data_IF_263946456824
#
_entry.id   IF_263946456824
#
_cell.length_a   1.000
_cell.length_b   1.000
_cell.length_c   1.000
_cell.angle_alpha   90.00
_cell.angle_beta   90.00
_cell.angle_gamma   90.00
#
_symmetry.space_group_name_H-M   'P 1'
#
loop_
_entity.id
_entity.type
_entity.pdbx_description
1 polymer ?
#
# COMPACT_ATOMS: atom_id res chain seq x y z
N UNK A 1 27.26 4.33 1.08
CA UNK A 1 26.22 5.12 1.25
C UNK A 1 24.88 4.46 1.76
N UNK A 2 24.87 3.58 0.99
CA UNK A 2 23.28 2.64 0.69
C UNK A 2 23.32 1.78 2.02
N UNK A 3 24.33 1.10 2.43
CA UNK A 3 23.84 0.16 3.71
C UNK A 3 23.60 1.07 4.99
N UNK A 4 24.28 2.19 5.09
CA UNK A 4 24.10 3.18 6.56
C UNK A 4 22.88 3.37 6.18
N UNK A 5 22.14 3.91 5.14
CA UNK A 5 20.51 4.77 5.00
C UNK A 5 20.02 3.29 5.44
N UNK A 6 19.55 2.65 4.84
CA UNK A 6 19.14 1.53 5.16
C UNK A 6 19.46 0.90 6.50
N UNK A 7 20.36 1.07 7.59
CA UNK A 7 20.43 0.16 8.76
C UNK A 7 19.93 1.55 9.35
N UNK A 8 19.77 2.96 9.40
CA UNK A 8 18.84 4.13 10.00
C UNK A 8 17.61 4.21 9.46
N UNK A 9 17.10 3.73 8.29
CA UNK A 9 15.53 3.06 7.92
C UNK A 9 14.89 2.51 8.64
N UNK A 10 15.90 1.34 8.86
CA UNK A 10 15.08 0.08 9.98
C UNK A 10 15.45 0.63 11.01
N UNK A 11 15.79 1.51 12.04
CA UNK A 11 15.66 1.87 13.29
C UNK A 11 14.97 2.62 13.24
N UNK A 12 14.45 3.87 12.52
CA UNK A 12 13.47 4.75 12.78
C UNK A 12 11.70 3.89 12.24
N UNK A 13 12.03 2.81 11.57
CA UNK A 13 10.27 2.00 11.13
C UNK A 13 10.64 1.46 12.48
N UNK A 14 11.70 0.81 13.23
CA UNK A 14 11.48 -0.27 14.35
C UNK A 14 10.92 0.80 15.40
N UNK A 15 11.22 1.83 16.14
CA UNK A 15 11.12 2.49 16.77
C UNK A 15 9.27 3.38 16.43
N UNK A 16 8.68 3.78 15.24
CA UNK A 16 7.54 4.10 14.74
C UNK A 16 6.63 3.48 15.09
N UNK A 17 7.13 1.56 14.35
CA UNK A 17 5.97 0.66 14.99
C UNK A 17 5.69 0.13 16.50
N UNK A 18 6.85 0.42 17.22
CA UNK A 18 6.91 0.39 18.85
C UNK A 18 5.97 1.61 19.12
N UNK A 19 6.49 2.66 18.99
CA UNK A 19 5.54 3.78 19.44
C UNK A 19 3.89 3.62 19.13
N UNK A 20 3.55 3.19 17.88
CA UNK A 20 2.55 2.99 17.09
C UNK A 20 1.41 1.72 18.03
N UNK A 21 2.53 0.91 18.32
CA UNK A 21 1.87 -0.57 19.21
C UNK A 21 1.69 0.19 20.54
N UNK A 22 2.44 0.66 21.68
CA UNK A 22 2.06 1.80 22.73
C UNK A 22 0.96 2.41 22.29
N UNK A 23 0.61 2.84 21.29
CA UNK A 23 -0.57 3.68 21.35
C UNK A 23 -1.49 3.32 21.14
N UNK A 24 -2.01 1.98 20.31
CA UNK A 24 -3.39 1.68 20.02
C UNK A 24 -3.17 0.14 20.21
N UNK A 25 -2.49 -0.06 20.79
CA UNK A 25 -1.98 -1.96 20.81
C UNK A 25 -1.78 -3.01 19.08
N UNK A 26 -1.57 -3.93 19.50
CA UNK A 26 -1.36 -4.91 18.93
C UNK A 26 -2.55 -5.74 18.44
N UNK A 27 -1.82 -6.41 16.62
CA UNK A 27 -3.14 -7.58 16.51
C UNK A 27 -2.26 -8.49 15.96
N UNK A 28 -2.64 -9.97 15.30
CA UNK A 28 -1.60 -10.52 15.07
C UNK A 28 -1.64 -10.38 13.54
N UNK A 29 -0.13 -10.49 13.04
CA UNK A 29 0.56 -9.98 11.90
C UNK A 29 0.71 -11.24 10.75
N UNK A 30 0.90 -10.78 9.37
CA UNK A 30 1.48 -11.76 8.88
C UNK A 30 -0.06 -12.16 7.32
N UNK A 31 -1.10 -10.93 7.72
CA UNK A 31 -2.07 -10.84 7.27
C UNK A 31 -3.12 -11.41 7.82
N UNK A 32 -2.82 -12.10 8.78
CA UNK A 32 -4.49 -12.55 9.73
C UNK A 32 -5.29 -11.61 10.24
N UNK A 33 -4.84 -10.44 10.74
CA UNK A 33 -5.67 -9.66 11.24
C UNK A 33 -6.76 -8.88 10.28
N UNK A 34 -6.31 -8.95 9.06
CA UNK A 34 -6.88 -8.53 7.74
C UNK A 34 -8.25 -9.68 7.06
N UNK A 35 -7.45 -11.01 7.44
CA UNK A 35 -8.10 -12.19 7.04
C UNK A 35 -9.58 -12.10 8.25
N UNK A 36 -9.17 -11.83 9.63
CA UNK A 36 -10.19 -11.84 10.54
C UNK A 36 -10.82 -11.11 10.65
N UNK A 37 -10.76 -9.85 10.03
CA UNK A 37 -11.89 -8.47 10.15
C UNK A 37 -12.90 -8.63 8.80
N UNK A 38 -12.02 -9.77 7.59
CA UNK A 38 -13.04 -10.40 6.48
C UNK A 38 -14.79 -10.30 7.26
N UNK A 39 -14.82 -11.00 8.65
CA UNK A 39 -15.95 -11.71 8.93
C UNK A 39 -17.07 -10.66 9.16
N UNK A 40 -16.44 -9.21 9.60
CA UNK A 40 -17.37 -8.00 9.55
C UNK A 40 -18.26 -7.87 8.50
N UNK A 41 -17.00 -8.04 7.38
CA UNK A 41 -17.70 -7.74 6.12
C UNK A 41 -18.83 -8.52 5.57
N UNK A 42 -18.62 -10.00 5.68
CA UNK A 42 -19.00 -11.26 5.41
C UNK A 42 -20.69 -10.34 5.94
N UNK A 43 -21.39 -9.89 7.20
CA UNK A 43 -22.50 -9.70 7.58
C UNK A 43 -23.25 -8.95 6.66
N UNK A 44 -22.35 -7.83 5.96
CA UNK A 44 -23.33 -6.91 4.87
C UNK A 44 -23.86 -7.34 3.67
N UNK A 45 -25.08 -6.97 3.33
CA UNK A 45 -25.33 -7.23 2.33
C UNK A 45 -26.77 -5.90 2.04
N UNK A 46 -27.13 -6.39 0.47
CA UNK A 46 -27.91 -4.98 0.03
C UNK A 46 -28.85 -6.08 -1.58
N UNK A 47 -30.67 -5.50 -1.92
CA UNK A 47 -30.54 -5.86 -2.75
C UNK A 47 -30.04 -5.47 -4.55
N UNK A 48 -29.73 -4.37 -4.31
CA UNK A 48 -28.57 -3.69 -5.03
C UNK A 48 -27.32 -4.88 -5.50
N UNK A 49 -27.71 -5.36 -7.08
CA UNK A 49 -26.46 -5.81 -7.32
C UNK A 49 -24.90 -5.59 -7.52
N UNK A 50 -24.85 -4.69 -7.79
CA UNK A 50 -23.46 -3.48 -7.98
C UNK A 50 -22.99 -3.10 -6.81
N UNK A 51 -24.11 -3.26 -5.57
CA UNK A 51 -23.27 -2.64 -4.09
C UNK A 51 -22.96 -4.34 -3.99
N UNK A 52 -23.64 -5.51 -3.81
CA UNK A 52 -23.03 -6.90 -3.67
C UNK A 52 -22.10 -7.63 -4.41
N UNK A 53 -21.64 -6.85 -5.29
CA UNK A 53 -20.25 -6.86 -6.10
C UNK A 53 -19.06 -6.25 -5.78
N UNK A 54 -19.64 -4.91 -5.32
CA UNK A 54 -18.98 -4.25 -4.63
C UNK A 54 -18.03 -5.00 -2.90
N UNK A 55 -18.96 -5.41 -2.64
CA UNK A 55 -18.36 -6.03 -1.03
C UNK A 55 -17.97 -7.22 -1.42
N UNK A 56 -18.29 -8.39 -2.36
CA UNK A 56 -17.65 -9.15 -2.67
C UNK A 56 -16.09 -9.25 -3.13
N UNK A 57 -16.20 -7.83 -3.90
CA UNK A 57 -14.35 -7.22 -4.22
C UNK A 57 -13.77 -7.15 -2.56
N UNK A 58 -14.52 -6.18 -1.54
CA UNK A 58 -13.43 -6.04 -0.79
C UNK A 58 -13.40 -7.26 0.11
N UNK A 59 -14.37 -8.29 0.04
CA UNK A 59 -14.05 -9.49 0.79
C UNK A 59 -12.71 -10.30 0.50
N UNK A 60 -12.84 -10.43 -0.91
CA UNK A 60 -11.19 -10.36 -1.61
C UNK A 60 -10.30 -9.80 -1.43
N UNK A 61 -10.00 -8.93 -1.62
CA UNK A 61 -9.09 -7.60 -1.19
C UNK A 61 -8.75 -7.96 0.15
N UNK A 62 -9.23 -8.49 1.35
CA UNK A 62 -8.77 -7.98 2.79
C UNK A 62 -8.29 -9.51 2.90
N UNK A 63 -8.22 -10.36 1.74
CA UNK A 63 -7.44 -11.59 2.28
C UNK A 63 -6.11 -12.24 0.88
N UNK A 64 -6.28 -11.17 0.19
CA UNK A 64 -5.05 -11.08 -0.56
C UNK A 64 -3.89 -10.90 0.02
N UNK A 65 -3.73 -9.90 1.16
CA UNK A 65 -2.14 -9.96 2.02
C UNK A 65 -1.84 -11.46 2.33
N UNK A 66 -2.44 -11.89 2.93
CA UNK A 66 -1.89 -13.55 3.59
C UNK A 66 -1.64 -14.03 2.40
N UNK A 67 -2.70 -14.61 1.22
CA UNK A 67 -2.19 -15.04 0.21
C UNK A 67 -0.91 -14.79 -0.44
N UNK A 68 -0.59 -13.52 -0.45
CA UNK A 68 0.55 -13.14 -0.90
C UNK A 68 1.74 -13.52 -0.08
N UNK A 69 1.63 -13.38 1.12
CA UNK A 69 2.48 -14.01 1.85
C UNK A 69 2.77 -15.43 2.10
N UNK A 70 1.83 -16.44 1.91
CA UNK A 70 2.14 -17.81 1.77
C UNK A 70 2.27 -18.08 0.65
N UNK A 71 2.47 -17.54 -0.92
CA UNK A 71 2.72 -17.53 -1.98
C UNK A 71 4.42 -17.01 -2.01
N UNK A 72 4.42 -15.98 -1.46
CA UNK A 72 5.98 -15.87 -1.45
C UNK A 72 6.73 -16.12 -0.86
N UNK A 73 6.29 -17.53 0.25
CA UNK A 73 6.72 -18.43 0.92
C UNK A 73 6.98 -19.67 -0.14
N UNK A 74 6.65 -19.74 -0.95
CA UNK A 74 6.03 -21.13 -1.82
C UNK A 74 5.23 -21.90 -1.42
N UNK A 75 3.94 -21.22 -0.56
CA UNK A 75 2.94 -22.43 -0.12
C UNK A 75 1.57 -21.90 -0.83
N UNK A 76 1.14 -22.63 -1.28
CA UNK A 76 -0.42 -22.03 -1.87
C UNK A 76 -0.95 -21.75 -1.04
N UNK A 77 -1.97 -20.69 -1.18
CA UNK A 77 -2.55 -18.93 -0.75
C UNK A 77 -3.59 -19.77 0.18
N UNK A 78 -4.70 -20.45 -0.80
CA UNK A 78 -5.69 -20.84 -0.50
C UNK A 78 -5.71 -22.15 0.76
N UNK A 79 -4.73 -23.03 0.68
CA UNK A 79 -4.76 -23.61 1.63
C UNK A 79 -4.41 -23.55 3.32
N UNK A 80 -3.73 -22.52 2.99
CA UNK A 80 -3.44 -21.50 4.15
C UNK A 80 -4.48 -20.66 4.84
N UNK A 81 -5.40 -19.88 3.83
CA UNK A 81 -6.75 -19.23 4.47
C UNK A 81 -7.46 -20.03 4.43
N UNK A 82 -7.60 -21.28 4.50
CA UNK A 82 -8.75 -22.39 4.53
C UNK A 82 -8.66 -22.96 6.04
N UNK A 83 -7.19 -23.40 6.08
CA UNK A 83 -6.77 -23.70 7.66
C UNK A 83 -6.96 -22.42 9.01
N UNK A 84 -6.32 -21.40 8.10
CA UNK A 84 -6.80 -20.37 9.13
C UNK A 84 -8.45 -20.13 9.51
N UNK A 85 -9.20 -20.04 9.03
CA UNK A 85 -11.00 -19.94 8.72
C UNK A 85 -11.54 -21.25 9.51
N UNK A 86 -10.52 -22.26 9.81
CA UNK A 86 -11.18 -23.45 10.29
C UNK A 86 -11.13 -23.23 11.83
N UNK A 87 -10.19 -22.37 12.30
CA UNK A 87 -10.00 -22.23 13.61
C UNK A 87 -10.29 -20.22 13.90
N UNK A 88 -11.63 -20.65 14.72
CA UNK A 88 -11.83 -19.27 15.59
C UNK A 88 -11.18 -18.61 16.24
N UNK A 89 -10.24 -19.26 17.03
CA UNK A 89 -8.94 -18.44 17.86
C UNK A 89 -8.54 -16.87 16.86
N UNK A 90 -8.90 -15.88 17.14
CA UNK A 90 -8.11 -14.84 16.75
C UNK A 90 -6.53 -14.52 16.66
N UNK A 91 -6.37 -14.83 17.15
CA UNK A 91 -4.65 -15.23 17.22
C UNK A 91 -3.81 -16.13 16.41
N UNK A 92 -4.29 -17.33 16.07
CA UNK A 92 -4.31 -18.88 15.00
C UNK A 92 -3.86 -18.09 13.45
N UNK A 93 -2.72 -18.04 13.10
CA UNK A 93 -2.55 -17.80 11.62
C UNK A 93 -1.26 -18.55 11.42
N UNK A 94 -0.21 -17.88 10.18
CA UNK A 94 0.29 -18.92 9.70
C UNK A 94 1.83 -18.20 9.50
N UNK A 95 2.96 -18.63 10.52
CA UNK A 95 4.14 -18.20 10.18
C UNK A 95 5.16 -19.03 8.88
N UNK A 96 4.88 -17.63 7.96
CA UNK A 96 5.53 -17.93 6.69
C UNK A 96 7.01 -18.35 6.76
N UNK A 97 7.61 -18.28 7.80
CA UNK A 97 9.31 -18.19 7.97
C UNK A 97 9.23 -20.14 8.36
N UNK A 98 8.59 -20.17 9.27
CA UNK A 98 8.73 -22.03 9.36
C UNK A 98 7.61 -22.78 8.60
N UNK A 99 6.42 -22.01 7.82
CA UNK A 99 5.49 -23.10 7.38
C UNK A 99 4.43 -23.51 8.42
N UNK A 100 4.14 -23.17 9.75
CA UNK A 100 3.87 -23.74 10.87
C UNK A 100 2.31 -23.10 11.02
N UNK A 101 1.84 -23.89 11.65
CA UNK A 101 0.76 -22.45 12.09
C UNK A 101 0.52 -22.36 13.70
N UNK A 102 0.72 -21.21 14.49
CA UNK A 102 1.00 -20.81 15.11
C UNK A 102 0.20 -19.52 15.90
N UNK A 103 0.00 -19.82 17.20
CA UNK A 103 -0.50 -18.10 17.92
C UNK A 103 0.55 -17.22 17.84
N UNK A 104 -0.15 -15.98 16.63
CA UNK A 104 0.77 -15.16 16.34
C UNK A 104 1.30 -14.22 17.33
N UNK A 105 0.97 -14.38 18.53
CA UNK A 105 1.00 -13.07 19.46
C UNK A 105 1.99 -14.00 20.53
N UNK A 106 2.14 -15.08 20.54
CA UNK A 106 2.63 -15.67 21.49
C UNK A 106 4.24 -16.32 20.51
N UNK A 107 3.90 -16.34 19.28
CA UNK A 107 5.08 -16.28 18.31
C UNK A 107 6.01 -15.16 17.93
N UNK A 108 5.70 -13.70 18.51
CA UNK A 108 5.81 -12.03 18.52
C UNK A 108 5.81 -12.04 16.73
N UNK A 109 4.71 -12.39 15.80
CA UNK A 109 4.33 -11.75 14.73
C UNK A 109 3.88 -11.51 14.75
N UNK A 110 3.84 -9.94 15.09
CA UNK A 110 2.87 -8.95 15.41
C UNK A 110 2.51 -7.49 14.42
N UNK A 111 1.69 -7.32 14.20
CA UNK A 111 1.67 -5.55 13.47
C UNK A 111 1.11 -5.00 14.32
N UNK A 112 1.09 -3.46 14.50
CA UNK A 112 0.80 -2.52 15.43
C UNK A 112 -0.38 -1.92 15.16
N UNK A 113 -1.64 -2.07 15.65
CA UNK A 113 -2.98 -2.03 15.34
C UNK A 113 -3.16 -0.69 14.48
N UNK A 114 -3.08 0.69 15.10
CA UNK A 114 -2.47 1.18 14.26
C UNK A 114 -1.99 1.48 13.13
N UNK A 115 -1.08 1.01 12.72
CA UNK A 115 -0.35 0.79 11.03
C UNK A 115 -1.51 -0.12 10.28
N UNK A 116 -2.18 -0.95 10.71
CA UNK A 116 -3.00 -1.99 9.97
C UNK A 116 -4.52 -1.13 9.09
N UNK A 117 -4.81 -0.44 10.67
CA UNK A 117 -5.65 0.45 10.41
C UNK A 117 -5.67 1.65 9.32
N UNK A 118 -4.49 2.15 9.62
CA UNK A 118 -4.36 3.16 8.77
C UNK A 118 -4.22 2.75 7.53
N UNK A 119 -3.28 1.79 7.14
CA UNK A 119 -3.23 1.10 6.43
C UNK A 119 -4.38 0.89 5.31
N UNK A 120 -5.20 0.39 5.85
CA UNK A 120 -6.60 0.02 5.62
C UNK A 120 -7.11 1.24 4.66
N UNK A 121 -7.56 2.38 6.14
CA UNK A 121 -8.32 3.53 5.39
C UNK A 121 -7.71 4.80 4.58
N UNK A 122 -6.22 4.19 4.63
CA UNK A 122 -5.76 5.33 3.33
C UNK A 122 -6.19 4.15 1.93
N UNK A 123 -5.65 2.71 1.72
CA UNK A 123 -5.97 1.78 0.48
C UNK A 123 -7.85 2.34 0.15
N UNK A 124 -8.36 2.50 1.01
CA UNK A 124 -10.18 2.68 0.60
C UNK A 124 -10.01 3.70 -0.14
N UNK A 125 -9.27 4.95 0.67
CA UNK A 125 -9.05 6.31 0.14
C UNK A 125 -8.52 6.06 -1.33
N UNK A 126 -7.84 5.81 -1.75
CA UNK A 126 -6.97 6.34 -3.23
C UNK A 126 -8.10 5.29 -3.54
N UNK A 127 -8.57 4.05 -3.61
CA UNK A 127 -9.83 3.13 -4.15
C UNK A 127 -10.74 3.85 -4.50
N UNK A 128 -11.46 4.60 -3.42
CA UNK A 128 -12.33 5.96 -3.99
C UNK A 128 -12.17 6.74 -4.49
N UNK A 129 -11.07 7.21 -4.46
CA UNK A 129 -10.49 8.52 -5.28
C UNK A 129 -10.25 7.66 -7.07
N UNK A 130 -9.77 6.64 -7.05
CA UNK A 130 -9.42 6.35 -8.42
C UNK A 130 -10.41 5.90 -9.28
N UNK A 131 -11.66 4.97 -8.05
CA UNK A 131 -12.75 4.69 -8.85
C UNK A 131 -13.75 5.57 -9.72
N UNK A 132 -13.64 6.48 -8.96
CA UNK A 132 -14.48 7.94 -9.17
C UNK A 132 -13.40 8.95 -10.18
N UNK A 133 -12.23 8.78 -10.71
CA UNK A 133 -11.78 9.55 -11.42
C UNK A 133 -11.72 8.59 -12.90
N UNK A 134 -12.66 9.45 -13.44
CA UNK A 134 -13.27 9.66 -15.11
C UNK A 134 -12.43 9.72 -16.01
N UNK A 135 -11.35 10.68 -16.15
CA UNK A 135 -10.47 10.91 -16.88
C UNK A 135 -9.03 11.79 -16.13
N UNK A 136 -7.61 11.51 -16.64
CA UNK A 136 -6.71 12.31 -16.28
C UNK A 136 -5.87 12.92 -17.29
N UNK A 137 -5.94 13.90 -17.59
CA UNK A 137 -4.89 15.18 -18.56
C UNK A 137 -3.60 15.11 -18.16
N UNK A 138 -2.83 14.25 -19.21
CA UNK A 138 -1.48 14.48 -18.94
C UNK A 138 -0.76 15.46 -20.02
N UNK A 139 0.11 16.56 -19.46
CA UNK A 139 1.20 17.07 -20.54
C UNK A 139 2.47 15.81 -21.08
N UNK A 140 2.49 16.39 -21.69
CA UNK A 140 3.76 15.79 -22.61
C UNK A 140 5.45 16.44 -22.30
N UNK A 141 6.29 15.61 -22.12
CA UNK A 141 7.26 16.00 -22.03
C UNK A 141 7.97 17.10 -22.33
N UNK A 142 8.01 18.84 -22.30
CA UNK A 142 8.64 19.74 -22.80
C UNK A 142 9.60 19.44 -23.47
N UNK A 143 9.89 19.54 -25.04
CA UNK A 143 11.31 19.46 -25.47
C UNK A 143 11.96 20.59 -25.05
N UNK A 144 13.11 20.48 -24.06
CA UNK A 144 13.65 21.30 -23.82
C UNK A 144 14.06 22.15 -25.22
N UNK A 145 13.77 23.90 -25.10
CA UNK A 145 14.31 24.77 -26.49
C UNK A 145 15.35 24.63 -25.47
N UNK A 146 16.07 24.46 -27.51
CA UNK A 146 17.63 24.77 -27.20
C UNK A 146 18.17 26.01 -26.90
N UNK A 147 18.79 26.18 -25.63
CA UNK A 147 19.45 27.28 -25.07
C UNK A 147 19.89 28.11 -26.50
N UNK A 148 19.13 29.74 -27.00
CA UNK A 148 19.45 30.36 -27.68
C UNK A 148 20.72 30.56 -27.06
N UNK A 149 22.13 30.43 -28.26
CA UNK A 149 23.39 30.76 -27.79
C UNK A 149 22.79 32.48 -27.51
N UNK A 150 23.93 32.82 -26.72
CA UNK A 150 23.98 34.56 -26.71
C UNK A 150 24.30 35.18 -27.65
N UNK A 151 23.36 35.80 -28.66
CA UNK A 151 23.74 36.52 -29.47
C UNK A 151 24.70 37.57 -29.30
N UNK A 152 25.96 37.89 -28.29
CA UNK A 152 27.20 38.21 -28.65
C UNK A 152 27.70 37.93 -30.16
N UNK A 153 27.52 39.42 -31.00
CA UNK A 153 28.23 39.86 -31.43
C UNK A 153 27.30 39.70 -33.82
N UNK A 154 26.89 40.88 -33.26
CA UNK A 154 26.28 41.15 -34.90
C UNK A 154 26.65 43.05 -35.00
N UNK A 155 27.70 43.24 -34.97
CA UNK A 155 27.92 44.78 -35.04
C UNK A 155 27.38 45.15 -36.44
N UNK A 156 27.16 46.48 -36.78
CA UNK A 156 27.03 46.81 -38.09
C UNK A 156 26.48 46.44 -39.24
N UNK A 157 25.57 47.25 -39.50
CA UNK A 157 24.80 47.56 -41.11
C UNK A 157 23.92 48.53 -40.90
N UNK A 158 24.53 49.70 -41.62
CA UNK A 158 24.13 51.20 -41.83
C UNK A 158 23.25 51.54 -41.69
N UNK A 159 22.10 52.83 -41.39
CA UNK A 159 21.61 53.87 -41.90
C UNK A 159 21.02 53.79 -42.80
N UNK A 160 19.53 53.88 -42.63
CA UNK A 160 18.76 55.06 -43.26
C UNK A 160 17.70 55.81 -42.31
N UNK A 161 18.13 57.38 -42.33
CA UNK A 161 17.99 58.09 -41.79
C UNK A 161 16.44 59.08 -42.08
N UNK A 162 15.95 59.46 -41.37
CA UNK A 162 14.64 60.44 -41.59
C UNK A 162 13.62 60.72 -40.60
N UNK A 163 15.10 61.67 -39.49
CA UNK A 163 14.53 62.57 -38.69
C UNK A 163 15.45 63.12 -38.18
N UNK A 164 15.46 64.91 -38.68
CA UNK A 164 16.33 65.75 -38.83
C UNK A 164 17.08 65.89 -36.85
#
# INVERSE_FOLDING_TARGET
EIEVKEKKDRVDDALNATRAAVEEGIVPGGGTALLRAKKSVEGLSSDNPDIMAGIKIVLRALEAPIRQIAENAGVEGSIVVGKIQENDDATFGFNAQTEEFVNMIEAGIIDPTKVVRTALQDAASVAGLLITTEAMVGELPKKDAPAMPDMGGMGGMGGMGGMM
#
